data_IF_607142871641
#
_entry.id   IF_607142871641
#
_cell.length_a   1.000
_cell.length_b   1.000
_cell.length_c   1.000
_cell.angle_alpha   90.00
_cell.angle_beta   90.00
_cell.angle_gamma   90.00
#
_symmetry.space_group_name_H-M   'P 1'
#
loop_
_entity.id
_entity.type
_entity.pdbx_description
1 polymer ?
#
# COMPACT_ATOMS: atom_id res chain seq x y z
N UNK A 1 -0.41 33.11 17.25
CA UNK A 1 -0.92 32.91 15.61
C UNK A 1 -2.60 32.34 15.77
N UNK A 2 -3.11 32.55 15.35
CA UNK A 2 -4.17 31.86 15.63
C UNK A 2 -5.06 31.59 13.96
N UNK A 3 -4.71 30.22 13.76
CA UNK A 3 -5.35 30.00 11.92
C UNK A 3 -6.61 30.72 11.66
N UNK A 4 -7.11 31.10 12.55
CA UNK A 4 -8.69 31.88 12.10
C UNK A 4 -8.22 33.45 10.92
N UNK A 5 -7.15 33.99 11.50
CA UNK A 5 -6.95 35.38 10.74
C UNK A 5 -6.12 35.26 9.23
N UNK A 6 -5.62 34.30 9.49
CA UNK A 6 -5.29 33.68 7.73
C UNK A 6 -5.80 33.47 7.17
N UNK A 7 -7.67 32.86 7.03
CA UNK A 7 -8.62 32.51 6.43
C UNK A 7 -9.09 33.77 5.61
N UNK A 8 -8.94 34.60 6.76
CA UNK A 8 -9.93 36.09 6.54
C UNK A 8 -8.96 37.29 5.57
N UNK A 9 -7.61 37.32 5.80
CA UNK A 9 -7.00 38.01 4.89
C UNK A 9 -6.28 37.38 3.17
N UNK A 10 -6.91 36.00 2.78
CA UNK A 10 -6.11 35.38 1.38
C UNK A 10 -7.77 35.56 0.39
N UNK A 11 -9.21 35.47 1.01
CA UNK A 11 -10.11 35.72 0.54
C UNK A 11 -10.65 37.02 0.15
N UNK A 12 -10.08 38.70 0.31
CA UNK A 12 -10.45 39.74 0.12
C UNK A 12 -10.14 40.14 -1.25
N UNK A 13 -9.60 39.22 -2.30
CA UNK A 13 -8.67 39.86 -3.60
C UNK A 13 -8.90 39.67 -4.80
N UNK A 14 -9.83 37.86 -4.79
CA UNK A 14 -9.70 37.54 -5.78
C UNK A 14 -11.24 37.54 -6.41
N UNK A 15 -12.06 38.57 -6.79
CA UNK A 15 -13.21 39.03 -7.07
C UNK A 15 -13.16 39.58 -8.39
N UNK A 16 -12.63 39.65 -9.07
CA UNK A 16 -12.22 40.30 -10.49
C UNK A 16 -11.97 39.65 -11.56
N UNK A 17 -12.31 38.07 -11.81
CA UNK A 17 -12.14 37.78 -13.57
C UNK A 17 -13.44 36.85 -13.21
N UNK A 18 -13.91 36.94 -13.85
CA UNK A 18 -14.76 35.63 -14.64
C UNK A 18 -14.40 35.12 -15.44
N UNK A 19 -14.26 33.96 -15.36
CA UNK A 19 -14.64 32.55 -16.37
C UNK A 19 -14.94 31.73 -15.78
N UNK A 20 -15.93 30.73 -16.42
CA UNK A 20 -16.36 29.99 -16.11
C UNK A 20 -15.24 28.37 -15.95
N UNK A 21 -15.27 28.03 -14.59
CA UNK A 21 -14.42 26.80 -14.39
C UNK A 21 -15.41 25.72 -14.87
N UNK A 22 -14.69 24.78 -16.17
CA UNK A 22 -15.42 23.95 -16.14
C UNK A 22 -14.60 22.73 -15.15
N UNK A 23 -15.01 22.60 -14.14
CA UNK A 23 -15.14 21.56 -12.86
C UNK A 23 -15.18 20.35 -13.07
N UNK A 24 -14.28 19.73 -13.44
CA UNK A 24 -13.89 18.42 -14.39
C UNK A 24 -14.44 17.49 -12.79
N UNK A 25 -15.19 16.53 -12.80
CA UNK A 25 -15.56 15.62 -11.31
C UNK A 25 -14.72 15.06 -11.13
N UNK A 26 -14.85 15.24 -9.53
CA UNK A 26 -13.73 14.35 -8.95
C UNK A 26 -14.22 13.04 -8.78
N UNK A 27 -13.46 12.25 -9.43
CA UNK A 27 -13.20 10.90 -9.90
C UNK A 27 -13.15 10.06 -8.57
N UNK A 28 -14.64 9.85 -7.88
CA UNK A 28 -14.59 8.57 -6.62
C UNK A 28 -14.10 7.53 -7.29
N UNK A 29 -13.00 7.21 -6.91
CA UNK A 29 -12.45 5.52 -7.34
C UNK A 29 -13.36 4.58 -6.57
N UNK A 30 -13.77 4.29 -8.10
CA UNK A 30 -14.80 2.95 -7.87
C UNK A 30 -14.11 1.49 -7.60
N UNK A 31 -15.15 0.69 -6.24
CA UNK A 31 -14.01 -0.35 -5.95
C UNK A 31 -14.39 -1.71 -7.05
N UNK A 32 -13.24 -1.55 -7.79
CA UNK A 32 -13.08 -2.69 -8.46
C UNK A 32 -12.92 -3.92 -7.57
N UNK A 33 -14.37 -4.75 -7.94
CA UNK A 33 -14.40 -6.36 -7.49
C UNK A 33 -13.50 -6.77 -8.15
N UNK A 34 -12.32 -6.50 -8.18
CA UNK A 34 -11.33 -7.96 -8.86
C UNK A 34 -11.52 -9.59 -8.67
N UNK A 35 -12.07 -10.30 -8.46
CA UNK A 35 -12.95 -11.47 -8.24
C UNK A 35 -11.28 -12.20 -9.00
N UNK A 36 -10.15 -11.98 -8.21
CA UNK A 36 -8.82 -12.78 -8.18
C UNK A 36 -9.03 -13.72 -7.98
N UNK A 37 -9.46 -14.62 -8.39
CA UNK A 37 -9.61 -16.24 -8.30
C UNK A 37 -7.97 -16.42 -7.90
N UNK A 38 -7.30 -15.75 -7.25
CA UNK A 38 -5.71 -16.38 -6.93
C UNK A 38 -6.42 -17.85 -6.32
N UNK A 39 -6.01 -19.48 -7.39
CA UNK A 39 -5.98 -20.42 -7.02
C UNK A 39 -5.27 -20.98 -5.39
N UNK A 40 -4.31 -20.20 -5.29
CA UNK A 40 -3.29 -20.46 -3.97
C UNK A 40 -3.38 -19.71 -2.56
N UNK A 41 -4.23 -18.81 -2.73
CA UNK A 41 -4.74 -18.34 -1.37
C UNK A 41 -6.27 -18.43 -0.97
N UNK A 42 -6.43 -19.53 0.23
CA UNK A 42 -7.66 -19.46 0.49
C UNK A 42 -8.17 -18.26 1.48
N UNK A 43 -8.63 -17.45 1.27
CA UNK A 43 -9.18 -16.34 2.17
C UNK A 43 -10.58 -16.45 2.49
N UNK A 44 -10.49 -16.72 3.83
CA UNK A 44 -12.22 -16.50 4.47
C UNK A 44 -11.65 -14.75 5.25
N UNK A 45 -12.63 -14.11 5.57
CA UNK A 45 -13.05 -12.98 5.74
C UNK A 45 -12.21 -12.49 7.10
N UNK A 46 -11.20 -13.46 7.74
CA UNK A 46 -10.49 -13.77 8.81
C UNK A 46 -9.65 -14.42 8.55
N UNK A 47 -9.39 -14.84 7.61
CA UNK A 47 -7.74 -15.93 7.53
C UNK A 47 -6.67 -15.84 6.51
N UNK A 48 -5.93 -15.73 6.21
CA UNK A 48 -5.32 -15.50 5.03
C UNK A 48 -4.29 -17.20 5.03
N UNK A 49 -4.49 -18.30 4.07
CA UNK A 49 -3.82 -19.33 4.18
C UNK A 49 -3.08 -19.52 2.82
N UNK A 50 -1.77 -19.97 2.54
CA UNK A 50 -0.86 -20.58 1.64
C UNK A 50 -0.10 -21.21 1.94
N UNK A 51 0.34 -21.90 0.78
CA UNK A 51 0.91 -22.90 0.72
C UNK A 51 2.37 -23.02 0.26
N UNK A 52 3.18 -23.24 1.40
CA UNK A 52 5.22 -22.88 1.38
C UNK A 52 5.65 -24.05 0.50
N UNK A 53 4.77 -25.04 -0.07
CA UNK A 53 5.66 -26.05 -1.33
C UNK A 53 5.27 -25.65 -2.78
N UNK A 54 4.32 -23.72 -2.47
CA UNK A 54 4.36 -23.57 -3.57
C UNK A 54 4.71 -22.07 -4.25
N UNK A 55 4.94 -22.02 -5.76
CA UNK A 55 5.56 -20.50 -5.73
C UNK A 55 4.48 -19.36 -5.84
N UNK A 56 4.56 -18.44 -5.45
CA UNK A 56 6.09 -17.76 -4.69
C UNK A 56 6.47 -18.39 -3.34
N UNK A 57 5.29 -18.16 -2.45
CA UNK A 57 5.75 -18.90 -1.05
C UNK A 57 6.51 -19.95 -0.63
N UNK A 58 7.09 -20.61 -2.04
CA UNK A 58 8.15 -21.59 -1.77
C UNK A 58 9.35 -20.63 -1.48
N UNK A 59 10.00 -19.03 -1.44
CA UNK A 59 10.66 -18.21 -1.20
C UNK A 59 10.39 -18.27 0.48
N UNK A 60 9.25 -18.25 1.37
CA UNK A 60 9.21 -18.26 2.58
C UNK A 60 9.86 -19.19 3.20
N UNK A 61 10.29 -20.57 2.92
CA UNK A 61 10.60 -21.49 3.17
C UNK A 61 12.02 -21.22 3.85
N UNK A 62 13.19 -20.37 3.26
CA UNK A 62 14.74 -19.75 3.75
C UNK A 62 14.26 -18.15 4.63
N UNK A 63 14.86 -18.72 5.72
CA UNK A 63 15.47 -17.51 6.65
C UNK A 63 15.56 -15.98 6.28
N UNK A 64 15.13 -15.05 5.96
CA UNK A 64 15.31 -13.51 4.96
C UNK A 64 14.33 -13.82 3.53
N UNK A 65 13.61 -14.61 3.56
CA UNK A 65 12.20 -14.70 2.44
C UNK A 65 11.45 -13.98 2.01
N UNK A 66 10.95 -13.80 1.29
CA UNK A 66 9.91 -12.37 1.23
C UNK A 66 8.93 -12.75 0.02
N UNK A 67 7.80 -12.50 -0.05
CA UNK A 67 6.85 -12.49 -0.93
C UNK A 67 5.64 -11.24 -0.83
N UNK A 68 5.40 -10.78 -2.04
CA UNK A 68 4.71 -9.63 -1.83
C UNK A 68 3.55 -10.69 -2.63
N UNK A 69 2.23 -10.30 -2.10
CA UNK A 69 1.41 -10.85 -3.21
C UNK A 69 0.29 -9.57 -3.61
N UNK A 70 -0.46 -10.48 -4.68
CA UNK A 70 -1.65 -9.70 -5.21
C UNK A 70 -2.37 -9.45 -4.28
N UNK A 71 -3.36 -8.10 -4.71
CA UNK A 71 -4.74 -7.47 -4.35
C UNK A 71 -6.12 -9.06 -3.63
N UNK A 72 -6.08 -8.89 -2.40
CA UNK A 72 -6.97 -9.29 -1.76
C UNK A 72 -8.44 -8.89 -1.41
N UNK A 73 -9.29 -9.97 -0.33
CA UNK A 73 -9.89 -9.00 0.59
C UNK A 73 -9.53 -8.72 1.90
N UNK A 74 -8.07 -9.02 2.34
CA UNK A 74 -7.79 -7.99 3.55
C UNK A 74 -6.91 -6.57 2.84
N UNK A 75 -6.32 -6.84 2.09
CA UNK A 75 -6.11 -5.37 1.21
C UNK A 75 -6.01 -5.65 -0.56
N UNK A 76 -6.51 -4.63 -1.00
CA UNK A 76 -6.59 -4.50 -2.34
C UNK A 76 -5.19 -4.50 -3.46
N UNK A 77 -4.00 -4.00 -2.26
CA UNK A 77 -2.62 -4.00 -2.78
C UNK A 77 -2.13 -5.20 -3.00
N UNK A 78 -2.48 -5.99 -1.59
CA UNK A 78 -2.14 -7.56 -1.43
C UNK A 78 -1.09 -7.21 0.11
N UNK A 79 -1.05 -8.31 0.61
CA UNK A 79 0.25 -8.36 2.08
C UNK A 79 1.99 -9.05 1.14
N UNK A 80 2.65 -7.98 2.30
CA UNK A 80 4.08 -8.07 1.91
C UNK A 80 4.45 -9.34 3.30
N UNK A 81 4.70 -10.62 3.20
CA UNK A 81 5.71 -11.38 3.59
C UNK A 81 7.34 -11.48 3.95
N UNK A 82 7.72 -11.34 5.19
CA UNK A 82 8.74 -11.51 5.65
C UNK A 82 9.28 -13.03 6.60
N UNK A 83 9.98 -13.89 5.92
CA UNK A 83 10.60 -15.27 6.67
C UNK A 83 11.83 -14.06 8.06
N UNK A 84 11.58 -13.85 9.19
CA UNK A 84 12.29 -13.17 9.95
C UNK A 84 12.97 -14.63 11.09
N UNK A 85 12.30 -15.77 11.14
CA UNK A 85 13.10 -16.45 11.75
C UNK A 85 12.09 -17.97 11.42
N UNK A 86 13.03 -19.34 11.93
CA UNK A 86 12.23 -20.27 11.46
C UNK A 86 10.38 -20.53 12.15
N UNK A 87 10.47 -19.54 13.32
CA UNK A 87 9.29 -19.79 13.36
C UNK A 87 7.90 -18.52 13.62
N UNK A 88 8.88 -17.51 12.56
CA UNK A 88 8.50 -15.73 12.24
C UNK A 88 8.03 -15.71 11.46
N UNK A 89 6.97 -15.35 11.05
CA UNK A 89 6.73 -14.60 9.47
C UNK A 89 6.29 -13.28 9.92
N UNK A 90 6.65 -11.85 9.81
CA UNK A 90 6.17 -10.78 9.55
C UNK A 90 5.40 -10.73 8.21
N UNK A 91 4.12 -9.84 8.46
CA UNK A 91 2.99 -9.66 7.78
C UNK A 91 2.85 -8.11 7.22
N UNK A 92 2.75 -8.07 6.50
CA UNK A 92 2.53 -6.16 6.65
C UNK A 92 1.71 -5.88 5.34
N UNK A 93 0.80 -4.48 5.36
CA UNK A 93 0.12 -4.29 3.94
C UNK A 93 1.33 -3.81 3.15
N UNK A 94 0.67 -3.80 1.89
CA UNK A 94 1.71 -3.57 0.34
C UNK A 94 1.21 -2.11 0.21
N UNK A 95 0.46 -1.22 0.97
CA UNK A 95 0.05 0.27 0.77
C UNK A 95 1.68 0.73 1.17
N UNK A 96 1.85 1.56 0.39
CA UNK A 96 2.85 2.44 1.15
C UNK A 96 2.37 3.77 1.28
N UNK A 97 2.79 4.21 2.67
CA UNK A 97 2.19 5.43 3.15
C UNK A 97 2.23 6.62 2.95
N UNK A 98 2.79 6.52 1.28
CA UNK A 98 2.70 8.24 0.61
C UNK A 98 1.03 8.25 0.31
N UNK A 99 1.16 7.65 -0.70
CA UNK A 99 0.02 7.70 -2.00
C UNK A 99 -0.78 6.41 -2.37
N UNK A 100 -0.44 5.52 -1.21
CA UNK A 100 -0.94 3.62 -1.38
C UNK A 100 -1.04 3.26 -2.42
N UNK A 101 0.09 3.95 -3.06
CA UNK A 101 0.69 2.16 -4.28
C UNK A 101 1.44 1.62 -3.40
N UNK A 102 1.93 0.40 -4.14
CA UNK A 102 2.09 -1.03 -3.97
C UNK A 102 3.49 -1.09 -3.51
N UNK A 103 3.99 -1.77 -2.45
CA UNK A 103 5.15 -2.13 -2.24
C UNK A 103 5.94 -3.41 -2.67
N UNK A 104 7.06 -3.76 -2.96
CA UNK A 104 7.88 -4.66 -3.68
C UNK A 104 7.99 -5.58 -2.43
N UNK A 105 8.10 -6.71 -2.65
CA UNK A 105 8.93 -7.80 -2.24
C UNK A 105 10.30 -7.25 -1.05
N UNK A 106 10.85 -7.56 0.11
CA UNK A 106 12.09 -7.29 0.77
C UNK A 106 12.97 -7.44 -0.06
N UNK A 107 13.88 -6.92 0.08
CA UNK A 107 15.22 -7.09 -0.49
C UNK A 107 16.09 -6.43 0.62
N UNK A 108 16.98 -7.41 0.82
CA UNK A 108 17.84 -6.99 1.96
C UNK A 108 17.26 -6.08 3.32
N UNK A 109 15.89 -6.75 4.07
CA UNK A 109 15.44 -5.61 5.38
C UNK A 109 14.90 -4.58 4.51
N UNK A 110 15.00 -4.07 3.06
CA UNK A 110 14.40 -2.85 2.56
C UNK A 110 13.09 -2.98 1.49
N UNK A 111 12.20 -2.77 1.69
CA UNK A 111 10.73 -2.83 1.05
C UNK A 111 10.63 -1.77 0.20
N UNK A 112 10.66 -0.84 -1.07
CA UNK A 112 10.77 -0.22 -2.07
C UNK A 112 9.37 0.04 -2.75
N UNK A 113 8.93 0.97 -2.46
CA UNK A 113 7.82 1.27 -3.55
C UNK A 113 7.88 1.58 -4.79
N UNK A 114 6.90 1.12 -5.84
CA UNK A 114 7.48 1.30 -7.04
C UNK A 114 7.38 2.57 -7.65
N UNK A 115 6.51 3.31 -7.36
CA UNK A 115 6.11 4.55 -8.03
C UNK A 115 6.96 5.34 -7.71
N UNK A 116 7.48 5.74 -6.72
CA UNK A 116 8.34 7.02 -6.50
C UNK A 116 9.44 6.41 -5.50
N UNK A 117 9.58 5.64 -5.33
CA UNK A 117 10.70 4.69 -4.55
C UNK A 117 11.23 5.10 -2.59
N UNK A 118 9.98 5.49 -1.94
CA UNK A 118 10.16 5.29 -0.62
C UNK A 118 10.37 3.75 -0.50
N UNK A 119 10.96 3.96 0.83
CA UNK A 119 11.55 2.54 1.49
C UNK A 119 11.31 2.14 2.65
N UNK A 120 11.16 1.35 3.26
CA UNK A 120 10.20 0.63 4.29
C UNK A 120 11.40 -0.40 5.30
N UNK A 121 11.62 -0.36 6.32
CA UNK A 121 12.75 -1.27 7.05
C UNK A 121 11.43 -2.68 7.29
N UNK A 122 12.00 -3.59 8.03
CA UNK A 122 11.37 -4.68 8.45
C UNK A 122 10.60 -4.46 9.83
N UNK A 123 10.71 -3.04 10.31
CA UNK A 123 9.61 -2.57 11.35
C UNK A 123 8.22 -1.99 10.97
N UNK A 124 8.22 -1.78 9.36
CA UNK A 124 7.26 -1.41 8.80
C UNK A 124 7.38 0.42 8.78
N UNK A 125 8.43 0.46 9.22
CA UNK A 125 9.13 2.38 9.37
C UNK A 125 9.68 2.44 7.97
N UNK A 126 8.89 4.31 7.53
CA UNK A 126 9.62 4.31 6.44
C UNK A 126 11.38 4.82 6.53
N UNK A 127 12.29 4.92 5.54
CA UNK A 127 13.39 5.16 5.83
C UNK A 127 14.21 5.91 4.90
N UNK A 128 13.14 6.28 3.70
CA UNK A 128 13.22 7.21 2.54
C UNK A 128 11.76 7.67 2.11
N UNK A 129 11.68 8.59 1.48
CA UNK A 129 10.44 9.24 1.28
C UNK A 129 11.18 10.27 0.21
#
# INVERSE_FOLDING_TARGET
MKRREFIGEACRFAVLCSSPLLLSTLQSCEDVNNESNDDFININEDTLEFNLEQSPFDKLKVVGGSVATQGNSFDSNGILLFRQSESIILAFSRRCTHAGATLNAFSNGSSRCSSHGSEFNLSGEPTKG
#
